data_IF_339774079751
#
_entry.id   IF_339774079751
#
_cell.length_a   1.000
_cell.length_b   1.000
_cell.length_c   1.000
_cell.angle_alpha   90.00
_cell.angle_beta   90.00
_cell.angle_gamma   90.00
#
_symmetry.space_group_name_H-M   'P 1'
#
loop_
_entity.id
_entity.type
_entity.pdbx_description
1 polymer ?
#
# COMPACT_ATOMS: atom_id res chain seq x y z
N UNK A 1 -5.33 -41.50 -14.18
CA UNK A 1 -5.74 -41.59 -12.45
C UNK A 1 -3.83 -42.08 -12.36
N UNK A 2 -2.84 -42.43 -11.64
CA UNK A 2 -2.00 -43.24 -11.24
C UNK A 2 -2.64 -43.28 -9.42
N UNK A 3 -3.12 -45.02 -9.58
CA UNK A 3 -2.98 -45.56 -7.97
C UNK A 3 -1.73 -44.99 -6.94
N UNK A 4 -2.37 -44.26 -5.75
CA UNK A 4 -1.10 -44.49 -5.17
C UNK A 4 -0.59 -45.90 -4.35
N UNK A 5 0.50 -46.64 -4.51
CA UNK A 5 1.05 -47.55 -3.70
C UNK A 5 1.84 -46.17 -3.06
N UNK A 6 2.24 -46.15 -1.86
CA UNK A 6 2.70 -45.80 -0.93
C UNK A 6 2.54 -46.90 0.03
N UNK A 7 3.85 -47.66 0.65
CA UNK A 7 4.01 -48.53 2.21
C UNK A 7 4.83 -47.60 2.71
N UNK A 8 3.87 -46.87 3.87
CA UNK A 8 4.23 -46.10 4.71
C UNK A 8 5.32 -46.49 5.30
N UNK A 9 6.40 -45.52 5.76
CA UNK A 9 7.26 -45.80 5.87
C UNK A 9 7.31 -45.92 7.54
N UNK A 10 7.86 -46.74 8.46
CA UNK A 10 7.88 -46.81 9.65
C UNK A 10 7.94 -45.51 10.17
N UNK A 11 8.37 -44.68 10.00
CA UNK A 11 8.82 -43.38 10.20
C UNK A 11 7.12 -42.63 9.78
N UNK A 12 6.67 -42.73 8.83
CA UNK A 12 5.22 -41.92 8.58
C UNK A 12 4.28 -42.32 9.94
N UNK A 13 4.52 -43.67 10.38
CA UNK A 13 3.34 -44.30 10.96
C UNK A 13 3.78 -43.92 12.16
N UNK A 14 4.80 -43.48 12.73
CA UNK A 14 5.63 -43.43 13.83
C UNK A 14 5.19 -41.49 14.01
N UNK A 15 5.50 -40.43 12.63
CA UNK A 15 4.32 -39.58 13.26
C UNK A 15 3.17 -39.27 13.04
N UNK A 16 2.53 -40.09 12.24
CA UNK A 16 1.06 -39.87 12.64
C UNK A 16 0.78 -40.59 13.27
N UNK A 17 0.93 -41.37 14.58
CA UNK A 17 0.60 -41.48 15.86
C UNK A 17 0.96 -40.43 17.08
N UNK A 18 2.30 -39.73 16.68
CA UNK A 18 2.55 -38.87 17.41
C UNK A 18 1.63 -37.25 17.16
N UNK A 19 0.72 -37.24 15.44
CA UNK A 19 0.10 -36.11 15.65
C UNK A 19 -0.77 -36.33 15.93
N UNK A 20 -1.28 -37.63 16.35
CA UNK A 20 -2.05 -38.21 17.10
C UNK A 20 -2.47 -37.84 18.54
N UNK A 21 -1.37 -38.32 19.34
CA UNK A 21 -1.24 -38.12 20.64
C UNK A 21 -1.25 -36.49 21.36
N UNK A 22 -0.26 -36.19 20.24
CA UNK A 22 -0.13 -34.21 20.39
C UNK A 22 -0.14 -33.35 19.23
N UNK A 23 -1.65 -33.32 18.62
CA UNK A 23 -2.11 -32.95 17.27
C UNK A 23 -1.26 -31.63 16.85
N UNK A 24 -0.58 -31.11 16.11
CA UNK A 24 0.15 -29.65 16.28
C UNK A 24 -0.81 -28.42 16.27
N UNK A 25 -0.74 -27.75 16.93
CA UNK A 25 -1.77 -26.16 17.11
C UNK A 25 -1.80 -25.63 15.84
N UNK A 26 -2.76 -25.75 15.04
CA UNK A 26 -3.11 -24.67 13.98
C UNK A 26 -3.26 -23.58 14.30
N UNK A 27 -2.32 -22.22 13.80
CA UNK A 27 -2.60 -20.94 14.23
C UNK A 27 -3.54 -20.70 12.87
N UNK A 28 -4.97 -20.19 12.97
CA UNK A 28 -5.42 -19.60 12.15
C UNK A 28 -4.81 -18.01 11.73
N UNK A 29 -4.05 -17.84 10.67
CA UNK A 29 -3.89 -16.35 10.65
C UNK A 29 -4.89 -16.44 9.46
N UNK A 30 -5.58 -15.15 9.99
CA UNK A 30 -7.29 -14.67 8.81
C UNK A 30 -6.98 -13.57 8.26
N UNK A 31 -5.86 -12.42 8.84
CA UNK A 31 -5.57 -11.49 8.13
C UNK A 31 -3.91 -10.68 8.52
N UNK A 32 -3.36 -9.83 7.63
CA UNK A 32 -2.41 -9.44 7.66
C UNK A 32 -1.17 -8.30 8.09
N UNK A 33 -2.40 -8.08 9.09
CA UNK A 33 -2.47 -7.34 10.24
C UNK A 33 -3.00 -7.30 11.70
N UNK A 34 -2.80 -7.01 12.83
CA UNK A 34 -3.41 -7.49 13.61
C UNK A 34 -4.99 -7.17 13.81
N UNK A 35 -5.55 -7.89 13.58
CA UNK A 35 -7.52 -8.19 13.48
C UNK A 35 -8.13 -7.15 14.43
N UNK A 36 -8.30 -5.86 13.76
CA UNK A 36 -9.23 -4.50 14.35
C UNK A 36 -8.20 -3.35 14.69
N UNK A 37 -7.02 -4.00 14.46
CA UNK A 37 -6.02 -2.52 13.95
C UNK A 37 -5.68 -2.03 12.59
N UNK A 38 -6.98 -1.38 12.46
CA UNK A 38 -6.85 -0.97 10.66
C UNK A 38 -7.16 1.17 10.46
N UNK A 39 -6.05 1.67 10.00
CA UNK A 39 -5.86 3.12 9.97
C UNK A 39 -5.75 3.37 8.33
N UNK A 40 -6.13 4.17 7.91
CA UNK A 40 -5.56 4.48 6.30
C UNK A 40 -4.55 5.33 6.46
N UNK A 41 -4.05 5.92 7.32
CA UNK A 41 -3.11 6.91 7.00
C UNK A 41 -2.22 6.85 6.37
N UNK A 42 -1.62 5.35 6.75
CA UNK A 42 -0.18 5.03 6.06
C UNK A 42 -0.66 4.68 4.78
N UNK A 43 -1.25 4.40 3.86
CA UNK A 43 -1.91 4.31 2.47
C UNK A 43 -1.49 6.02 2.30
N UNK A 44 -2.24 6.91 2.84
CA UNK A 44 -1.86 8.40 2.62
C UNK A 44 -0.79 8.84 2.51
N UNK A 45 -0.13 8.68 3.70
CA UNK A 45 1.72 8.83 3.46
C UNK A 45 2.34 8.25 2.55
N UNK A 46 2.08 6.46 2.17
CA UNK A 46 2.60 6.35 0.93
C UNK A 46 2.50 7.00 0.04
N UNK A 47 1.29 6.94 -0.88
CA UNK A 47 0.69 7.96 -1.55
C UNK A 47 1.34 9.94 -2.16
N UNK A 48 1.48 10.65 -0.66
CA UNK A 48 2.60 11.22 -0.58
C UNK A 48 3.90 11.60 -0.52
N UNK A 49 4.34 10.47 -0.63
CA UNK A 49 5.93 10.58 -0.67
C UNK A 49 6.00 9.85 -1.98
N UNK A 50 5.19 9.51 -2.85
CA UNK A 50 5.17 9.52 -4.36
C UNK A 50 5.31 11.02 -4.66
N UNK A 51 4.52 11.80 -4.50
CA UNK A 51 4.21 13.31 -4.99
C UNK A 51 5.92 13.66 -4.38
N UNK A 52 6.51 13.49 -3.35
CA UNK A 52 7.87 14.09 -2.82
C UNK A 52 8.78 13.70 -3.58
N UNK A 53 8.51 12.45 -4.22
CA UNK A 53 9.57 12.22 -4.98
C UNK A 53 9.96 12.23 -6.28
N UNK A 54 8.46 12.38 -7.14
CA UNK A 54 8.48 13.26 -8.51
C UNK A 54 8.60 14.87 -8.50
N UNK A 55 8.40 15.46 -7.32
CA UNK A 55 8.81 16.67 -7.30
C UNK A 55 10.21 17.13 -7.03
N UNK A 56 11.42 15.91 -6.24
CA UNK A 56 12.99 15.72 -6.31
C UNK A 56 13.41 15.54 -7.46
N UNK A 57 12.45 14.77 -8.61
CA UNK A 57 13.11 14.41 -10.05
C UNK A 57 12.87 15.45 -10.89
N UNK A 58 11.77 16.41 -10.72
CA UNK A 58 11.17 17.91 -11.50
C UNK A 58 12.55 18.87 -11.45
N UNK A 59 12.58 19.05 -9.90
CA UNK A 59 13.83 19.85 -9.08
C UNK A 59 14.81 19.34 -9.91
N UNK A 60 15.31 18.13 -10.06
CA UNK A 60 16.75 17.76 -10.06
C UNK A 60 17.56 18.73 -11.47
N UNK A 61 18.78 19.43 -11.67
CA UNK A 61 19.43 20.10 -12.44
C UNK A 61 19.50 18.90 -13.17
N UNK A 62 19.35 18.59 -14.64
CA UNK A 62 19.97 18.35 -15.82
C UNK A 62 21.26 18.32 -16.20
N UNK A 63 22.92 17.63 -15.92
CA UNK A 63 23.63 17.54 -16.69
C UNK A 63 23.89 18.31 -17.88
N UNK A 64 24.57 19.66 -18.20
CA UNK A 64 25.15 20.32 -19.16
C UNK A 64 25.41 18.89 -20.57
N UNK A 65 25.32 19.19 -21.68
CA UNK A 65 25.68 18.51 -22.83
C UNK A 65 27.66 18.14 -22.63
N UNK A 66 28.43 19.01 -21.80
CA UNK A 66 29.95 19.06 -21.81
C UNK A 66 29.74 18.58 -20.07
N UNK A 67 28.91 18.26 -19.26
CA UNK A 67 29.26 17.61 -18.05
C UNK A 67 29.85 16.36 -17.71
N UNK A 68 30.98 16.94 -16.60
CA UNK A 68 31.74 15.45 -16.53
C UNK A 68 31.70 14.14 -16.49
N UNK A 69 32.06 13.06 -16.73
CA UNK A 69 31.57 11.48 -15.94
C UNK A 69 31.14 11.91 -14.52
N UNK A 70 31.73 12.34 -13.97
CA UNK A 70 31.56 12.23 -12.57
C UNK A 70 30.05 13.18 -12.08
N UNK A 71 29.66 14.43 -12.87
CA UNK A 71 28.10 15.07 -12.78
C UNK A 71 27.10 14.41 -13.22
N UNK A 72 27.18 13.41 -14.32
CA UNK A 72 26.54 12.35 -14.96
C UNK A 72 26.32 11.19 -13.98
N UNK A 73 27.49 10.53 -13.73
CA UNK A 73 26.63 9.69 -12.43
C UNK A 73 26.27 10.07 -10.89
N UNK A 74 26.68 11.45 -10.52
CA UNK A 74 25.69 11.74 -9.83
C UNK A 74 24.20 12.06 -10.13
N UNK A 75 23.89 12.31 -11.02
CA UNK A 75 22.68 12.67 -11.67
C UNK A 75 21.74 11.57 -11.57
N UNK A 76 22.26 10.58 -12.18
CA UNK A 76 21.65 9.12 -12.49
C UNK A 76 21.60 8.69 -10.83
N UNK A 77 22.78 8.43 -9.97
CA UNK A 77 22.75 7.63 -8.60
C UNK A 77 21.40 8.58 -7.86
N UNK A 78 21.24 10.04 -8.29
CA UNK A 78 19.89 10.88 -7.85
C UNK A 78 18.49 10.22 -8.08
N UNK A 79 18.58 10.10 -9.38
CA UNK A 79 17.33 9.68 -10.34
C UNK A 79 17.11 8.20 -10.08
N UNK A 80 17.86 7.83 -10.12
CA UNK A 80 17.77 5.43 -9.84
C UNK A 80 17.00 5.81 -8.01
N UNK A 81 17.75 6.78 -7.76
CA UNK A 81 17.48 6.25 -5.53
C UNK A 81 15.64 7.17 -4.99
N UNK A 82 15.72 8.32 -5.91
CA UNK A 82 14.20 8.65 -6.29
C UNK A 82 12.89 7.80 -6.92
N UNK A 83 13.72 7.39 -8.05
CA UNK A 83 12.59 6.13 -8.63
C UNK A 83 12.04 5.08 -7.68
N UNK A 84 13.32 4.45 -6.94
CA UNK A 84 13.03 3.65 -6.46
C UNK A 84 12.40 3.19 -4.69
N UNK A 85 12.85 4.90 -4.04
CA UNK A 85 11.67 5.33 -3.12
C UNK A 85 10.42 5.22 -3.68
N UNK A 86 9.66 6.64 -4.59
CA UNK A 86 8.51 6.60 -5.06
C UNK A 86 8.34 4.68 -5.34
N UNK A 87 8.66 3.97 -6.58
CA UNK A 87 8.14 2.50 -6.69
C UNK A 87 8.02 1.84 -5.63
N UNK A 88 8.66 1.98 -4.05
CA UNK A 88 8.87 1.56 -3.07
C UNK A 88 7.23 1.67 -2.72
N UNK A 89 6.90 3.05 -2.07
CA UNK A 89 5.89 4.23 -1.65
C UNK A 89 5.01 3.85 -2.14
N UNK A 90 4.62 3.34 -3.89
CA UNK A 90 3.60 2.79 -4.64
C UNK A 90 3.32 1.96 -4.12
N UNK A 91 4.00 0.82 -4.15
CA UNK A 91 3.37 -0.61 -3.98
C UNK A 91 3.12 -0.73 -1.99
N UNK A 92 3.90 0.28 -1.07
CA UNK A 92 3.04 0.25 0.25
C UNK A 92 1.84 0.80 -0.01
N UNK A 93 1.52 1.56 -0.63
CA UNK A 93 0.00 2.44 -0.89
C UNK A 93 -0.71 1.33 -1.21
N UNK A 94 -0.35 0.70 -2.19
CA UNK A 94 -1.48 -0.44 -2.96
C UNK A 94 -1.41 -1.64 -1.81
N UNK A 95 -0.48 -1.76 -1.75
CA UNK A 95 -0.51 -3.06 -0.09
C UNK A 95 -1.14 -2.90 0.80
N UNK A 96 -1.53 -0.98 1.63
CA UNK A 96 -2.24 -0.62 2.96
C UNK A 96 -3.92 -0.44 2.36
N UNK A 97 -4.25 -0.08 1.13
CA UNK A 97 -5.44 -0.23 0.57
C UNK A 97 -5.87 -1.60 0.31
N UNK A 98 -5.09 -2.52 0.02
CA UNK A 98 -5.53 -4.30 -0.42
C UNK A 98 -5.78 -4.71 0.79
N UNK A 99 -4.94 -4.28 2.11
CA UNK A 99 -5.37 -4.73 3.59
C UNK A 99 -7.10 -4.18 4.03
N UNK A 100 -7.04 -2.79 3.72
CA UNK A 100 -8.10 -2.25 3.84
C UNK A 100 -9.57 -2.81 3.04
N UNK A 101 -9.54 -3.09 2.14
CA UNK A 101 -10.38 -3.72 1.09
C UNK A 101 -10.38 -5.32 1.44
N UNK A 102 -9.43 -5.92 1.97
CA UNK A 102 -9.86 -7.20 2.31
C UNK A 102 -10.34 -7.60 3.34
N UNK A 103 -9.81 -6.65 4.66
CA UNK A 103 -10.12 -7.10 5.88
C UNK A 103 -10.83 -6.57 6.45
N UNK A 104 -10.86 -5.62 6.40
CA UNK A 104 -11.93 -4.38 6.86
C UNK A 104 -13.05 -4.05 6.29
N UNK A 105 -13.26 -3.56 5.05
CA UNK A 105 -14.54 -3.31 4.70
C UNK A 105 -15.36 -4.86 3.74
N UNK A 106 -16.86 -4.73 4.65
CA UNK A 106 -18.06 -5.57 4.58
C UNK A 106 -18.90 -5.20 3.29
N UNK A 107 -19.26 -5.86 3.43
CA UNK A 107 -21.11 -5.89 2.27
C UNK A 107 -21.70 -4.99 2.65
N UNK A 108 -21.93 -4.58 4.19
CA UNK A 108 -22.44 -3.66 4.94
C UNK A 108 -22.52 -2.27 4.66
N UNK A 109 -21.01 -2.10 4.41
CA UNK A 109 -19.98 -0.97 4.19
C UNK A 109 -20.81 -0.73 2.36
N UNK A 110 -20.80 -1.56 1.79
CA UNK A 110 -21.01 -1.39 -0.05
C UNK A 110 -22.77 -1.02 0.39
N UNK A 111 -23.40 -0.83 0.75
CA UNK A 111 -24.64 -0.36 1.12
C UNK A 111 -25.03 1.23 1.18
N UNK A 112 -23.97 1.47 1.92
CA UNK A 112 -23.36 3.27 2.47
C UNK A 112 -23.41 3.58 1.47
N UNK A 113 -21.76 3.18 1.32
CA UNK A 113 -21.03 3.61 -0.43
C UNK A 113 -21.12 2.72 -1.22
N UNK A 114 -22.09 2.62 -2.05
CA UNK A 114 -22.06 2.04 -3.48
C UNK A 114 -21.02 2.22 -4.27
N UNK A 115 -20.37 3.01 -4.47
CA UNK A 115 -19.24 3.53 -5.09
C UNK A 115 -17.57 3.06 -4.44
N UNK A 116 -17.98 2.19 -3.37
CA UNK A 116 -16.42 1.96 -2.66
C UNK A 116 -15.41 1.50 -3.92
N UNK A 117 -16.59 -0.06 -4.46
CA UNK A 117 -15.62 -0.73 -5.38
C UNK A 117 -14.64 0.13 -6.37
N UNK A 118 -15.40 1.37 -6.94
CA UNK A 118 -14.64 2.11 -8.12
C UNK A 118 -14.01 2.60 -7.54
N UNK A 119 -14.06 3.45 -5.93
CA UNK A 119 -12.86 4.18 -5.63
C UNK A 119 -11.59 2.98 -5.31
N UNK A 120 -11.69 1.80 -5.20
CA UNK A 120 -10.76 1.35 -4.72
C UNK A 120 -9.42 0.68 -5.98
N UNK A 121 -10.83 0.21 -6.88
CA UNK A 121 -10.33 -0.03 -8.03
C UNK A 121 -9.58 1.02 -9.00
N UNK A 122 -9.75 2.23 -8.79
CA UNK A 122 -9.22 3.50 -9.47
C UNK A 122 -7.77 3.59 -8.48
N UNK A 123 -7.88 3.43 -6.93
CA UNK A 123 -6.77 4.30 -6.15
C UNK A 123 -5.44 3.10 -6.57
N UNK A 124 -6.04 1.61 -6.93
CA UNK A 124 -5.20 0.42 -6.53
C UNK A 124 -4.74 0.62 -8.66
N UNK A 125 -5.44 1.35 -9.01
CA UNK A 125 -4.78 1.69 -10.78
C UNK A 125 -3.89 2.80 -10.91
N UNK A 126 -3.64 3.60 -9.98
CA UNK A 126 -3.13 4.64 -9.77
C UNK A 126 -1.63 4.50 -9.26
N UNK A 127 -1.90 3.41 -8.42
CA UNK A 127 -0.24 2.81 -8.03
C UNK A 127 0.20 2.45 -9.22
N UNK A 128 -0.36 1.28 -9.46
CA UNK A 128 0.74 1.03 -10.98
C UNK A 128 0.81 1.82 -12.26
N UNK A 129 0.18 2.84 -12.31
CA UNK A 129 0.45 4.17 -13.50
C UNK A 129 1.58 5.02 -12.47
N UNK A 130 1.73 5.00 -10.84
CA UNK A 130 3.05 6.14 -10.19
C UNK A 130 4.32 5.22 -10.31
N UNK A 131 4.24 3.48 -10.20
CA UNK A 131 5.15 2.85 -10.16
C UNK A 131 5.86 3.03 -11.63
N UNK A 132 5.13 3.41 -13.00
CA UNK A 132 5.48 3.06 -14.00
C UNK A 132 6.04 4.12 -14.72
N UNK A 133 5.87 5.35 -13.96
CA UNK A 133 5.79 6.78 -14.84
C UNK A 133 6.17 7.97 -13.53
N UNK A 134 6.63 9.05 -13.94
CA UNK A 134 6.78 10.04 -13.15
C UNK A 134 5.80 11.03 -13.54
N UNK A 135 4.48 10.68 -13.31
CA UNK A 135 3.55 11.59 -13.36
C UNK A 135 2.97 12.66 -12.23
N UNK A 136 3.66 13.40 -12.25
CA UNK A 136 2.89 14.30 -10.97
C UNK A 136 1.35 14.53 -10.66
N UNK A 137 1.08 14.00 -11.76
CA UNK A 137 -0.61 14.18 -12.31
C UNK A 137 -1.74 13.11 -11.61
N UNK A 138 -0.59 11.59 -12.22
CA UNK A 138 -0.97 10.43 -11.66
C UNK A 138 -0.44 10.59 -9.79
N UNK A 139 0.87 10.80 -9.23
CA UNK A 139 0.52 10.77 -7.93
C UNK A 139 -0.22 11.61 -7.33
N UNK A 140 -0.94 12.90 -7.53
CA UNK A 140 -1.63 13.44 -7.13
C UNK A 140 -3.61 12.67 -7.07
N UNK A 141 -3.41 12.33 -8.27
CA UNK A 141 -4.67 11.56 -8.65
C UNK A 141 -4.90 10.50 -7.46
N UNK A 142 -3.35 9.93 -7.01
CA UNK A 142 -3.30 8.75 -6.14
C UNK A 142 -4.02 9.27 -4.74
N UNK A 143 -3.34 10.29 -4.25
CA UNK A 143 -3.45 10.83 -2.88
C UNK A 143 -5.10 11.16 -2.89
N UNK A 144 -5.55 11.73 -3.82
CA UNK A 144 -6.94 12.21 -3.26
C UNK A 144 -7.53 10.88 -3.67
N UNK A 145 -7.64 9.83 -4.21
CA UNK A 145 -7.85 8.24 -3.90
C UNK A 145 -7.88 7.95 -2.53
N UNK A 146 -6.62 8.32 -2.11
CA UNK A 146 -6.53 7.31 -0.91
C UNK A 146 -7.16 8.21 0.02
N UNK A 147 -7.20 9.53 0.35
CA UNK A 147 -7.61 10.43 0.85
C UNK A 147 -9.52 10.46 0.70
N UNK A 148 -9.93 9.89 -0.28
CA UNK A 148 -11.47 9.05 -0.50
C UNK A 148 -11.88 8.41 0.45
N UNK A 149 -10.66 7.26 -0.31
CA UNK A 149 -11.12 5.85 1.25
C UNK A 149 -10.89 6.39 2.70
N UNK A 150 -9.85 7.12 2.62
CA UNK A 150 -10.01 7.27 4.48
C UNK A 150 -11.60 8.31 5.00
N UNK A 151 -11.66 8.80 4.10
CA UNK A 151 -13.55 9.63 4.61
C UNK A 151 -14.40 8.36 4.81
N UNK A 152 -14.53 7.74 3.64
CA UNK A 152 -15.18 6.22 3.50
C UNK A 152 -15.08 5.42 4.79
N UNK A 153 -13.89 5.54 5.24
CA UNK A 153 -13.38 4.64 6.49
C UNK A 153 -13.70 4.82 7.51
N UNK A 154 -13.63 6.65 7.49
CA UNK A 154 -13.67 7.01 9.08
C UNK A 154 -15.19 6.94 9.12
N UNK A 155 -15.91 7.38 7.97
CA UNK A 155 -17.24 7.40 7.71
C UNK A 155 -17.74 5.84 8.66
N UNK A 156 -17.51 4.88 8.07
CA UNK A 156 -18.34 3.76 8.58
C UNK A 156 -18.03 3.41 10.08
N UNK A 157 -17.01 4.08 10.50
CA UNK A 157 -16.85 3.76 12.10
C UNK A 157 -17.60 5.13 12.65
N UNK A 158 -18.42 5.63 11.72
CA UNK A 158 -19.28 7.37 12.30
C UNK A 158 -18.37 8.24 12.61
N UNK A 159 -16.91 8.56 12.49
CA UNK A 159 -16.41 9.19 12.98
C UNK A 159 -15.83 10.58 11.58
N UNK A 160 -16.45 11.78 11.78
CA UNK A 160 -15.77 12.89 11.35
C UNK A 160 -14.45 12.79 11.07
N UNK A 161 -14.41 13.67 9.94
CA UNK A 161 -12.82 13.89 9.15
C UNK A 161 -12.68 15.29 8.85
N UNK A 162 -11.58 15.52 9.26
CA UNK A 162 -11.52 16.57 8.43
C UNK A 162 -9.85 16.79 7.20
N UNK A 163 -10.06 17.59 6.25
CA UNK A 163 -8.55 17.46 5.45
C UNK A 163 -7.70 18.59 6.11
N UNK A 164 -6.60 18.03 6.49
CA UNK A 164 -5.55 18.92 7.21
C UNK A 164 -3.64 19.12 6.58
N UNK A 165 -3.79 20.29 6.21
CA UNK A 165 -2.20 20.76 6.01
C UNK A 165 -1.63 19.03 6.25
N UNK A 166 -0.61 18.50 5.60
CA UNK A 166 0.10 17.45 5.78
C UNK A 166 0.90 17.57 6.85
N UNK A 167 1.65 18.75 6.63
CA UNK A 167 3.19 19.31 7.89
C UNK A 167 4.14 18.52 7.01
N UNK A 168 4.49 17.54 6.60
CA UNK A 168 5.43 16.88 5.98
C UNK A 168 6.40 17.98 4.75
N UNK A 169 7.04 18.68 5.69
CA UNK A 169 8.25 19.48 4.86
C UNK A 169 7.77 20.79 4.10
N UNK A 170 8.40 20.12 2.64
CA UNK A 170 8.27 21.31 1.99
C UNK A 170 7.16 20.31 0.62
N UNK A 171 6.82 19.27 0.78
CA UNK A 171 6.10 18.71 -0.66
C UNK A 171 4.94 18.87 -0.48
N UNK A 172 3.99 19.88 0.90
CA UNK A 172 2.85 20.30 0.70
C UNK A 172 1.49 19.68 0.82
N UNK A 173 0.85 19.37 0.32
CA UNK A 173 -0.51 18.80 0.20
C UNK A 173 -1.32 18.24 1.92
N UNK A 174 -2.45 17.77 1.47
CA UNK A 174 -3.09 17.51 2.47
C UNK A 174 -3.17 16.09 3.19
N UNK A 175 -3.95 15.81 3.99
CA UNK A 175 -4.15 14.54 5.08
C UNK A 175 -5.21 14.54 5.24
N UNK A 176 -6.17 13.48 5.10
CA UNK A 176 -7.85 13.08 6.33
C UNK A 176 -7.06 12.51 7.47
N UNK A 177 -7.85 13.24 8.59
CA UNK A 177 -7.85 13.09 9.71
C UNK A 177 -8.66 13.09 10.65
N UNK A 178 -9.40 11.81 11.32
CA UNK A 178 -10.55 11.98 11.79
C UNK A 178 -10.63 13.11 13.19
N UNK A 179 -11.93 13.54 13.46
CA UNK A 179 -12.05 14.86 14.12
C UNK A 179 -12.23 14.28 15.69
N UNK A 180 -11.79 14.49 16.72
CA UNK A 180 -12.37 14.22 17.89
C UNK A 180 -13.77 14.48 18.31
N UNK A 181 -14.48 13.68 19.04
CA UNK A 181 -15.76 13.77 19.21
C UNK A 181 -15.58 15.53 19.67
#
# INVERSE_FOLDING_TARGET
MPSPSASSSLVDRLLAAVDRLAPPAVAHAHCDIPCGIYDPHAAQIAALTTVRMIQLMDKLPQPSPGASQKEQETYLMQMARYTAVKEEHAKMCEHELVVLWTDYFKPEHLQKHPNLQDVFWKATKLTSTVKQQASMEAAQQLLAATQQVAEIFWDTKGVRTRRQPSNQGEVGGELVYPVAA
#
